data_IF_853299304736
#
_entry.id   IF_853299304736
#
_cell.length_a   1.000
_cell.length_b   1.000
_cell.length_c   1.000
_cell.angle_alpha   90.00
_cell.angle_beta   90.00
_cell.angle_gamma   90.00
#
_symmetry.space_group_name_H-M   'P 1'
#
loop_
_entity.id
_entity.type
_entity.pdbx_description
1 polymer ?
#
# COMPACT_ATOMS: atom_id res chain seq x y z
N UNK A 1 -3.80 34.07 -30.41
CA UNK A 1 -3.03 32.93 -29.65
C UNK A 1 -2.92 32.82 -28.68
N UNK A 2 -2.48 34.07 -27.71
CA UNK A 2 -1.96 34.38 -25.93
C UNK A 2 -2.47 34.30 -24.75
N UNK A 3 -4.09 34.02 -25.03
CA UNK A 3 -4.76 33.88 -23.59
C UNK A 3 -5.05 32.58 -23.17
N UNK A 4 -4.68 31.06 -23.88
CA UNK A 4 -5.32 29.86 -23.11
C UNK A 4 -4.15 29.08 -22.93
N UNK A 5 -2.67 29.93 -23.09
CA UNK A 5 -0.92 29.45 -22.73
C UNK A 5 -1.42 30.07 -21.22
N UNK A 6 -1.31 31.13 -21.30
CA UNK A 6 -1.71 31.84 -19.69
C UNK A 6 -2.69 31.18 -19.01
N UNK A 7 -3.18 30.40 -19.26
CA UNK A 7 -4.90 29.16 -18.08
C UNK A 7 -3.68 28.14 -17.56
N UNK A 8 -3.09 27.45 -18.58
CA UNK A 8 -2.47 26.07 -18.28
C UNK A 8 -0.98 26.36 -17.82
N UNK A 9 -0.41 27.49 -17.46
CA UNK A 9 0.43 27.63 -16.94
C UNK A 9 0.34 28.44 -15.27
N UNK A 10 -0.92 28.41 -14.78
CA UNK A 10 -1.08 28.57 -13.68
C UNK A 10 -1.26 26.96 -12.74
N UNK A 11 0.26 26.41 -12.84
CA UNK A 11 0.48 25.44 -11.33
C UNK A 11 0.13 26.56 -10.35
N UNK A 12 -1.02 26.76 -9.95
CA UNK A 12 -0.35 27.30 -8.48
C UNK A 12 0.20 26.87 -7.77
N UNK A 13 1.52 27.67 -7.71
CA UNK A 13 2.17 27.29 -6.30
C UNK A 13 1.37 26.78 -4.86
N UNK A 14 1.65 25.96 -4.65
CA UNK A 14 0.76 25.73 -2.91
C UNK A 14 1.00 26.54 -1.97
N UNK A 15 0.60 27.58 -1.56
CA UNK A 15 0.40 28.35 -0.30
C UNK A 15 1.17 26.96 0.79
N UNK A 16 2.16 27.44 1.52
CA UNK A 16 2.77 27.03 2.83
C UNK A 16 1.86 26.12 4.03
N UNK A 17 0.83 27.35 4.17
CA UNK A 17 -0.75 26.44 4.68
C UNK A 17 -1.60 25.28 4.30
N UNK A 18 -1.08 25.25 2.46
CA UNK A 18 -2.32 24.36 1.73
C UNK A 18 -1.42 23.32 1.97
N UNK A 19 -0.05 23.36 1.72
CA UNK A 19 1.16 22.15 1.86
C UNK A 19 0.57 21.31 3.38
N UNK A 20 1.05 22.32 4.51
CA UNK A 20 1.05 21.96 5.61
C UNK A 20 -0.24 21.16 6.21
N UNK A 21 -1.81 21.51 5.84
CA UNK A 21 -2.85 20.75 5.44
C UNK A 21 -2.80 19.45 5.34
N UNK A 22 -2.17 19.36 3.94
CA UNK A 22 -2.15 18.25 2.74
C UNK A 22 -1.46 17.22 3.74
N UNK A 23 -0.06 17.48 4.15
CA UNK A 23 0.99 16.67 4.83
C UNK A 23 0.09 16.16 6.07
N UNK A 24 -0.59 17.05 7.07
CA UNK A 24 -1.52 16.77 8.35
C UNK A 24 -2.24 15.61 7.71
N UNK A 25 -2.99 15.84 6.56
CA UNK A 25 -4.33 15.17 6.09
C UNK A 25 -3.90 13.36 5.68
N UNK A 26 -2.38 13.75 4.63
CA UNK A 26 -1.99 12.34 4.57
C UNK A 26 -1.57 11.46 6.03
N UNK A 27 -1.17 12.37 6.98
CA UNK A 27 -0.68 11.76 8.23
C UNK A 27 -1.45 10.83 8.28
N UNK A 28 -2.83 11.91 9.11
CA UNK A 28 -4.22 10.99 9.05
C UNK A 28 -5.33 9.81 8.48
N UNK A 29 -4.69 10.00 7.38
CA UNK A 29 -5.34 9.03 6.40
C UNK A 29 -4.28 7.68 5.88
N UNK A 30 -2.77 7.73 6.41
CA UNK A 30 -2.34 6.97 6.25
C UNK A 30 -2.28 5.68 7.09
N UNK A 31 -3.57 5.41 7.87
CA UNK A 31 -3.62 4.32 8.68
C UNK A 31 -3.81 3.12 7.94
N UNK A 32 -4.46 3.30 6.42
CA UNK A 32 -5.20 1.90 5.86
C UNK A 32 -3.91 1.60 5.18
N UNK A 33 -2.62 1.95 4.82
CA UNK A 33 -1.66 1.35 4.23
C UNK A 33 -1.18 0.16 4.83
N UNK A 34 -1.21 -0.61 6.03
CA UNK A 34 -0.63 -1.63 6.30
C UNK A 34 -1.38 -2.93 6.40
N UNK A 35 -3.08 -2.01 6.41
CA UNK A 35 -3.90 -3.08 6.12
C UNK A 35 -3.93 -3.87 4.18
N UNK A 36 -3.73 -2.72 3.49
CA UNK A 36 -3.75 -2.76 1.94
C UNK A 36 -1.91 -3.72 1.93
N UNK A 37 -1.17 -3.11 2.57
CA UNK A 37 0.15 -4.18 2.29
C UNK A 37 0.09 -5.45 2.95
N UNK A 38 -0.63 -5.54 3.66
CA UNK A 38 -1.07 -7.04 4.60
C UNK A 38 -1.81 -7.44 3.37
N UNK A 39 -2.87 -7.35 2.66
CA UNK A 39 -4.17 -7.86 1.79
C UNK A 39 -2.82 -8.44 0.44
N UNK A 40 -1.99 -7.10 0.17
CA UNK A 40 -1.54 -7.45 -0.99
C UNK A 40 -0.21 -8.57 -0.53
N UNK A 41 0.18 -8.42 0.17
CA UNK A 41 1.25 -10.26 0.79
C UNK A 41 0.08 -11.25 0.82
N UNK A 42 -1.20 -11.43 1.40
CA UNK A 42 -2.03 -12.20 1.25
C UNK A 42 -2.54 -13.01 -0.10
N UNK A 43 -2.50 -11.94 -0.75
CA UNK A 43 -2.94 -12.28 -1.95
C UNK A 43 -1.93 -13.13 -3.31
N UNK A 44 -0.53 -12.87 -2.73
CA UNK A 44 0.61 -13.09 -3.45
C UNK A 44 0.95 -11.94 -4.36
N UNK A 45 0.28 -10.97 -4.49
CA UNK A 45 0.57 -9.95 -5.39
C UNK A 45 1.86 -9.75 -5.61
N UNK A 46 2.88 -9.69 -4.73
CA UNK A 46 4.67 -9.48 -4.57
C UNK A 46 4.83 -10.70 -5.49
N UNK A 47 4.57 -12.27 -4.80
CA UNK A 47 5.47 -13.24 -5.67
C UNK A 47 4.76 -13.17 -7.23
N UNK A 48 3.56 -13.01 -7.93
CA UNK A 48 2.97 -12.96 -8.70
C UNK A 48 4.28 -12.07 -10.35
N UNK A 49 4.29 -10.75 -9.50
CA UNK A 49 4.68 -9.78 -10.08
C UNK A 49 6.08 -10.66 -10.75
N UNK A 50 7.21 -10.95 -9.19
CA UNK A 50 8.49 -11.71 -8.97
C UNK A 50 8.55 -12.68 -10.17
N UNK A 51 7.76 -13.16 -10.60
CA UNK A 51 7.58 -14.30 -11.30
C UNK A 51 7.34 -14.40 -12.63
N UNK A 52 6.85 -12.81 -13.10
CA UNK A 52 6.84 -12.61 -14.17
C UNK A 52 8.25 -12.41 -14.75
N UNK A 53 9.40 -12.06 -13.85
CA UNK A 53 10.34 -11.82 -14.49
C UNK A 53 10.95 -10.14 -14.10
N UNK A 54 12.09 -10.01 -14.05
CA UNK A 54 12.53 -8.51 -13.80
C UNK A 54 12.33 -8.03 -14.88
N UNK A 55 12.06 -6.42 -14.84
CA UNK A 55 11.26 -5.45 -15.73
C UNK A 55 10.07 -5.87 -16.57
N UNK A 56 9.39 -6.61 -15.73
CA UNK A 56 7.60 -7.22 -16.13
C UNK A 56 7.23 -6.42 -15.37
N UNK A 57 5.92 -6.31 -16.69
CA UNK A 57 4.40 -5.42 -16.04
C UNK A 57 3.34 -6.30 -16.20
N UNK A 58 2.46 -6.26 -15.11
CA UNK A 58 1.23 -7.01 -15.47
C UNK A 58 0.38 -5.92 -14.87
N UNK A 59 -1.23 -6.10 -15.88
CA UNK A 59 -2.09 -5.46 -15.35
C UNK A 59 -2.88 -5.79 -13.76
N UNK A 60 -3.45 -5.19 -13.69
CA UNK A 60 -3.84 -5.39 -12.16
C UNK A 60 -5.80 -6.67 -13.12
N UNK A 61 -6.03 -7.39 -13.89
CA UNK A 61 -6.67 -7.43 -14.80
C UNK A 61 -6.04 -9.09 -15.00
N UNK A 62 -4.70 -9.11 -15.28
CA UNK A 62 -3.74 -10.39 -15.27
C UNK A 62 -3.80 -10.90 -14.20
N UNK A 63 -3.14 -9.91 -12.84
CA UNK A 63 -3.11 -10.59 -11.66
C UNK A 63 -4.22 -10.92 -11.10
N UNK A 64 -5.99 -10.31 -11.21
CA UNK A 64 -6.73 -10.81 -10.91
C UNK A 64 -6.98 -12.20 -11.16
N UNK A 65 -6.71 -12.49 -12.72
CA UNK A 65 -6.98 -13.78 -13.02
C UNK A 65 -5.74 -14.81 -12.32
N UNK A 66 -4.71 -14.60 -11.97
CA UNK A 66 -3.62 -15.38 -11.65
C UNK A 66 -3.94 -15.76 -9.93
N UNK A 67 -4.87 -14.96 -9.34
CA UNK A 67 -5.58 -15.19 -8.08
C UNK A 67 -6.67 -15.70 -7.83
N UNK A 68 -7.15 -16.21 -9.44
CA UNK A 68 -8.45 -16.90 -9.37
C UNK A 68 -9.39 -16.04 -9.15
N UNK A 69 -9.60 -14.68 -9.09
CA UNK A 69 -10.48 -14.21 -8.05
C UNK A 69 -11.94 -14.06 -8.91
N UNK A 70 -12.99 -14.67 -8.24
CA UNK A 70 -14.25 -14.74 -8.32
C UNK A 70 -15.33 -13.15 -8.65
N UNK A 71 -14.45 -12.50 -7.80
CA UNK A 71 -15.77 -11.22 -7.64
C UNK A 71 -15.20 -10.38 -9.09
N UNK A 72 -16.40 -9.87 -10.08
CA UNK A 72 -16.14 -9.18 -11.02
C UNK A 72 -15.28 -7.89 -10.48
N UNK A 73 -15.14 -7.40 -9.87
CA UNK A 73 -14.56 -5.90 -9.11
C UNK A 73 -13.25 -6.25 -8.75
N UNK A 74 -12.87 -7.44 -8.54
CA UNK A 74 -11.33 -7.79 -8.41
C UNK A 74 -10.63 -7.16 -9.30
N UNK A 75 -10.49 -6.93 -10.67
CA UNK A 75 -8.99 -6.01 -11.23
C UNK A 75 -9.30 -4.46 -10.69
N UNK A 76 -10.37 -3.88 -10.19
CA UNK A 76 -10.46 -2.46 -10.21
C UNK A 76 -10.18 -2.29 -8.54
N UNK A 77 -10.71 -3.32 -7.73
CA UNK A 77 -9.94 -3.40 -6.67
C UNK A 77 -8.50 -3.18 -6.05
N UNK A 78 -7.61 -4.33 -7.20
CA UNK A 78 -6.51 -4.40 -7.66
C UNK A 78 -5.66 -3.45 -7.58
N UNK A 79 -6.51 -2.63 -8.85
CA UNK A 79 -5.75 -1.54 -9.34
C UNK A 79 -5.79 -0.48 -8.55
N UNK A 80 -6.75 -0.47 -7.81
CA UNK A 80 -6.90 0.73 -6.80
C UNK A 80 -5.93 0.65 -5.60
N UNK A 81 -5.22 -0.66 -5.26
CA UNK A 81 -4.68 -0.97 -4.02
C UNK A 81 -2.94 -1.02 -4.81
N UNK A 82 -2.89 -1.64 -6.07
CA UNK A 82 -1.35 -1.18 -6.63
C UNK A 82 -1.04 0.20 -6.89
N UNK A 83 -2.18 1.25 -6.84
CA UNK A 83 -1.78 2.93 -7.13
C UNK A 83 -1.32 2.95 -5.79
N UNK A 84 -1.71 2.62 -4.94
CA UNK A 84 -1.38 2.64 -3.36
C UNK A 84 -0.29 2.66 -3.39
N UNK A 85 0.38 1.29 -3.79
CA UNK A 85 1.49 0.40 -3.25
C UNK A 85 2.60 1.25 -4.26
N UNK A 86 2.03 2.22 -5.31
CA UNK A 86 3.01 2.96 -6.42
C UNK A 86 3.22 3.76 -5.39
N UNK A 87 2.58 4.51 -4.94
CA UNK A 87 2.68 5.91 -3.99
C UNK A 87 4.03 5.76 -3.00
N UNK A 88 3.73 4.19 -2.31
CA UNK A 88 4.96 4.41 -1.19
C UNK A 88 6.12 3.82 -2.30
N UNK A 89 6.23 3.49 -3.35
CA UNK A 89 7.24 2.74 -4.02
C UNK A 89 7.74 1.54 -4.02
N UNK A 90 6.45 0.31 -3.87
CA UNK A 90 6.42 -1.07 -3.60
C UNK A 90 6.67 -1.66 -4.50
N UNK A 91 5.79 -0.92 -6.06
CA UNK A 91 5.42 -0.85 -7.36
C UNK A 91 6.00 -0.15 -8.20
N UNK A 92 6.17 -0.68 -9.48
CA UNK A 92 6.28 0.91 -10.27
C UNK A 92 4.83 0.83 -11.08
N UNK A 93 4.56 2.29 -12.06
CA UNK A 93 3.67 2.24 -12.39
C UNK A 93 3.43 2.60 -13.88
N UNK A 94 2.99 2.17 -15.09
CA UNK A 94 3.00 2.73 -16.15
C UNK A 94 2.00 2.26 -17.13
N UNK A 95 1.63 3.26 -18.48
CA UNK A 95 0.90 3.04 -19.32
C UNK A 95 1.76 1.88 -20.19
N UNK A 96 0.39 0.48 -20.17
CA UNK A 96 0.50 -0.35 -21.38
C UNK A 96 0.41 0.30 -23.22
N UNK A 97 1.23 -0.02 -23.86
CA UNK A 97 1.28 0.88 -25.10
C UNK A 97 0.09 -0.04 -26.48
N UNK A 98 -0.63 -0.44 -25.74
CA UNK A 98 -1.96 -0.83 -25.97
C UNK A 98 -3.54 0.13 -26.39
N UNK A 99 -4.06 0.21 -27.09
CA UNK A 99 -5.53 1.16 -27.35
C UNK A 99 -5.83 1.47 -26.25
N UNK A 100 -6.25 0.87 -25.01
CA UNK A 100 -7.15 0.97 -24.40
C UNK A 100 -6.48 1.95 -22.60
N UNK A 101 -4.94 1.84 -22.90
CA UNK A 101 -4.52 3.22 -21.66
C UNK A 101 -3.91 2.15 -20.56
N UNK A 102 -3.85 0.87 -20.40
CA UNK A 102 -4.90 0.26 -19.11
C UNK A 102 -3.10 0.43 -18.83
N UNK A 103 -3.18 0.24 -17.12
CA UNK A 103 -2.14 0.53 -16.33
C UNK A 103 -1.41 -0.63 -15.91
N UNK A 104 -0.40 -0.61 -15.80
CA UNK A 104 0.21 -1.80 -15.96
C UNK A 104 1.23 -1.38 -14.71
N UNK A 105 1.96 -2.37 -13.65
CA UNK A 105 2.38 -2.75 -12.78
C UNK A 105 3.77 -3.58 -12.92
N UNK A 106 5.25 -2.97 -12.22
CA UNK A 106 6.07 -4.19 -12.11
C UNK A 106 7.00 -3.62 -10.46
N UNK A 107 7.07 -5.15 -10.62
CA UNK A 107 8.29 -5.10 -9.19
C UNK A 107 9.00 -4.17 -8.78
N UNK A 108 9.41 -3.36 -7.58
CA UNK A 108 10.69 -2.90 -7.28
C UNK A 108 11.31 -3.13 -6.78
N UNK A 109 12.97 -3.03 -6.19
CA UNK A 109 13.62 -3.84 -5.21
C UNK A 109 12.89 -3.63 -3.81
N UNK A 110 12.40 -2.28 -3.55
CA UNK A 110 11.60 -2.25 -2.08
C UNK A 110 10.13 -3.57 -2.26
N UNK A 111 10.04 -3.25 -2.98
CA UNK A 111 8.45 -4.55 -3.64
C UNK A 111 9.18 -5.93 -3.24
N UNK A 112 10.21 -6.46 -3.51
CA UNK A 112 10.88 -7.25 -3.62
C UNK A 112 11.30 -8.07 -2.26
N UNK A 113 11.25 -7.11 -1.05
CA UNK A 113 11.42 -7.38 0.27
C UNK A 113 10.14 -7.93 1.03
N UNK A 114 9.16 -8.12 0.15
CA UNK A 114 7.77 -8.70 0.59
C UNK A 114 7.51 -9.88 -0.87
N UNK A 115 8.55 -10.35 -1.22
CA UNK A 115 8.39 -11.58 -2.03
C UNK A 115 8.41 -12.28 -0.45
N UNK A 116 8.12 -13.84 -1.33
CA UNK A 116 8.03 -14.96 -0.22
C UNK A 116 9.41 -15.78 -0.95
N UNK A 117 10.53 -15.58 -0.51
CA UNK A 117 11.57 -16.18 -1.04
C UNK A 117 12.24 -17.10 0.27
N UNK A 118 11.84 -18.39 0.06
CA UNK A 118 12.51 -19.50 1.28
C UNK A 118 13.64 -19.59 1.63
N UNK A 119 14.38 -18.87 0.52
CA UNK A 119 16.21 -18.59 0.96
C UNK A 119 16.78 -17.93 1.48
N UNK A 120 15.93 -16.40 1.55
CA UNK A 120 16.53 -14.97 1.53
C UNK A 120 15.93 -14.14 2.65
N UNK A 121 14.61 -15.11 3.25
CA UNK A 121 14.07 -14.19 4.19
C UNK A 121 13.28 -13.43 4.05
N UNK A 122 12.20 -13.04 4.36
CA UNK A 122 10.99 -12.04 3.18
C UNK A 122 10.35 -11.47 4.69
N UNK A 123 9.98 -9.76 4.81
CA UNK A 123 9.21 -9.32 5.83
C UNK A 123 7.97 -9.52 5.13
N UNK A 124 7.31 -10.62 4.06
CA UNK A 124 5.77 -10.68 4.08
C UNK A 124 5.24 -11.66 5.68
N UNK A 125 6.45 -11.94 6.33
CA UNK A 125 6.26 -12.62 7.35
C UNK A 125 5.79 -11.63 8.70
N UNK A 126 5.98 -10.42 8.37
CA UNK A 126 5.75 -9.32 9.51
C UNK A 126 4.42 -8.81 9.42
N UNK A 127 3.40 -9.82 9.37
CA UNK A 127 2.12 -9.08 9.06
C UNK A 127 1.13 -8.02 10.26
N UNK A 128 0.56 -6.97 10.05
CA UNK A 128 -0.03 -6.74 10.91
C UNK A 128 -0.97 -7.49 12.10
N UNK A 129 -0.60 -8.01 13.48
CA UNK A 129 -1.55 -9.04 13.87
C UNK A 129 -2.45 -7.73 14.66
N UNK A 130 -3.95 -8.15 14.48
CA UNK A 130 -4.90 -7.50 15.56
C UNK A 130 -4.83 -7.26 16.69
N UNK A 131 -4.47 -8.50 17.45
CA UNK A 131 -4.19 -8.11 18.87
C UNK A 131 -3.16 -6.81 19.08
N UNK A 132 -2.52 -6.65 18.26
CA UNK A 132 -1.46 -5.52 18.24
C UNK A 132 -1.99 -4.06 17.82
N UNK A 133 -3.35 -3.94 17.04
CA UNK A 133 -3.96 -3.03 16.88
C UNK A 133 -4.58 -2.75 17.65
N UNK A 134 -5.50 -3.58 18.44
CA UNK A 134 -6.52 -3.41 19.46
C UNK A 134 -5.42 -2.57 20.59
N UNK A 135 -4.04 -3.24 20.61
CA UNK A 135 -3.58 -2.29 21.99
C UNK A 135 -3.29 -0.94 21.68
N UNK A 136 -2.99 -0.28 20.65
CA UNK A 136 -2.74 0.82 19.78
C UNK A 136 -4.17 1.71 20.48
N UNK A 137 -5.17 1.45 20.05
CA UNK A 137 -6.19 1.80 20.21
C UNK A 137 -6.13 2.80 21.48
N UNK A 138 -5.72 2.06 22.48
CA UNK A 138 -5.36 2.66 24.08
C UNK A 138 -4.72 3.07 24.54
N UNK A 139 -3.44 3.86 23.29
CA UNK A 139 -2.05 4.50 23.82
C UNK A 139 -2.28 5.41 24.35
N UNK A 140 -3.42 6.30 24.45
CA UNK A 140 -3.81 7.76 25.19
C UNK A 140 -3.77 6.79 26.29
N UNK A 141 -4.12 5.86 27.08
CA UNK A 141 -4.64 5.44 28.35
C UNK A 141 -2.96 4.73 29.23
N UNK A 142 -2.18 4.41 28.44
CA UNK A 142 -0.63 4.26 28.25
C UNK A 142 0.06 5.48 28.98
N UNK A 143 -0.53 6.38 28.20
CA UNK A 143 0.29 7.56 28.70
C UNK A 143 -0.16 8.33 29.52
N UNK A 144 -1.30 8.40 29.89
CA UNK A 144 -1.77 8.81 31.39
C UNK A 144 -1.62 7.97 32.40
N UNK A 145 -1.73 6.72 32.50
CA UNK A 145 -1.83 5.70 33.36
C UNK A 145 -0.83 4.92 33.27
N UNK A 146 -0.03 4.43 32.38
CA UNK A 146 1.41 3.77 32.66
C UNK A 146 0.64 2.39 32.54
N UNK A 147 1.73 1.52 33.17
CA UNK A 147 2.03 0.22 32.98
C UNK A 147 1.77 -0.87 31.37
N UNK A 148 1.70 -1.65 31.67
CA UNK A 148 1.86 -2.94 30.47
C UNK A 148 0.83 -2.64 29.95
N UNK A 149 0.19 -1.87 28.72
CA UNK A 149 -0.65 -1.74 27.75
C UNK A 149 -1.29 -3.27 27.29
N UNK A 150 -0.41 -4.11 27.13
CA UNK A 150 -0.85 -5.45 26.67
C UNK A 150 -1.87 -5.98 27.55
N UNK A 151 -0.87 -6.15 29.01
CA UNK A 151 -2.02 -6.54 29.89
C UNK A 151 -3.25 -6.57 29.92
N UNK A 152 -2.86 -5.04 29.99
CA UNK A 152 -4.24 -3.86 30.29
C UNK A 152 -5.20 -4.54 29.42
N UNK A 153 -5.11 -4.28 28.24
CA UNK A 153 -6.23 -4.33 27.47
C UNK A 153 -6.60 -5.83 27.04
N UNK A 154 -5.81 -7.23 27.03
CA UNK A 154 -5.44 -8.30 26.90
C UNK A 154 -5.89 -9.43 27.91
N UNK A 155 -5.42 -8.61 29.77
CA UNK A 155 -5.95 -9.68 30.55
C UNK A 155 -4.62 -10.94 31.06
N UNK A 156 -3.74 -10.42 29.91
CA UNK A 156 -2.68 -11.41 30.20
C UNK A 156 -1.58 -11.17 29.69
N UNK A 157 -0.38 -11.80 29.50
CA UNK A 157 1.39 -11.49 29.15
C UNK A 157 1.24 -11.36 28.31
N UNK A 158 1.71 -10.91 27.26
CA UNK A 158 2.60 -11.44 25.71
C UNK A 158 3.37 -12.53 25.59
N UNK A 159 4.01 -13.41 26.27
CA UNK A 159 4.33 -14.36 26.32
C UNK A 159 3.62 -15.66 26.68
N UNK A 160 2.63 -15.54 27.35
CA UNK A 160 1.73 -16.68 27.40
C UNK A 160 0.87 -17.31 26.93
#
# INVERSE_FOLDING_TARGET
MSSLVNQLSSSSVMSEEEEAFVYAWSLRSSGIFPYVLDAAIQLGVFDILAKAGPDAKLSSKHIASEIRAKNPDAPSLLDRMLRLLACYNLVTTGAHNGEDGEKVYGLTLAGKAFVNDENNGSLAAFTTKKILVDVWFHFKDLVLEGGNLFEKVHGMSRYQ
#
